data_IF_980128582615
#
_entry.id   IF_980128582615
#
_cell.length_a   1.000
_cell.length_b   1.000
_cell.length_c   1.000
_cell.angle_alpha   90.00
_cell.angle_beta   90.00
_cell.angle_gamma   90.00
#
_symmetry.space_group_name_H-M   'P 1'
#
loop_
_entity.id
_entity.type
_entity.pdbx_description
1 polymer ?
#
# COMPACT_ATOMS: atom_id res chain seq x y z
N UNK A 1 -24.70 5.01 22.92
CA UNK A 1 -23.32 4.43 23.40
C UNK A 1 -23.05 3.48 22.16
N UNK A 2 -22.44 4.03 21.37
CA UNK A 2 -21.30 3.23 20.52
C UNK A 2 -20.84 4.57 19.90
N UNK A 3 -19.25 5.45 20.02
CA UNK A 3 -18.78 5.89 19.09
C UNK A 3 -18.44 5.17 17.69
N UNK A 4 -19.22 6.17 17.07
CA UNK A 4 -18.88 6.31 15.43
C UNK A 4 -18.04 7.21 15.24
N UNK A 5 -16.60 6.80 15.41
CA UNK A 5 -15.60 7.43 15.51
C UNK A 5 -15.26 8.34 13.92
N UNK A 6 -15.04 9.39 13.99
CA UNK A 6 -14.83 10.10 13.59
C UNK A 6 -14.13 9.78 11.85
N UNK A 7 -14.97 9.67 10.55
CA UNK A 7 -14.70 9.82 9.57
C UNK A 7 -14.47 11.02 9.16
N UNK A 8 -13.32 11.30 8.69
CA UNK A 8 -12.86 12.42 8.30
C UNK A 8 -13.89 12.68 6.45
N UNK A 9 -14.65 13.86 6.92
CA UNK A 9 -15.55 13.77 5.79
C UNK A 9 -14.93 15.01 4.54
N UNK A 10 -13.90 15.80 5.38
CA UNK A 10 -13.16 16.77 4.29
C UNK A 10 -11.59 16.47 4.06
N UNK A 11 -10.73 16.82 2.62
CA UNK A 11 -9.64 16.74 2.35
C UNK A 11 -8.98 17.55 3.84
N UNK A 12 -9.04 18.62 3.89
CA UNK A 12 -8.02 19.74 4.79
C UNK A 12 -8.20 18.80 6.22
N UNK A 13 -9.42 18.31 6.73
CA UNK A 13 -9.04 17.51 7.97
C UNK A 13 -8.24 16.24 7.94
N UNK A 14 -7.98 15.56 7.10
CA UNK A 14 -7.08 14.70 6.42
C UNK A 14 -5.37 15.14 6.74
N UNK A 15 -5.71 15.89 5.89
CA UNK A 15 -4.40 16.75 5.83
C UNK A 15 -4.02 17.57 7.13
N UNK A 16 -4.85 18.17 7.22
CA UNK A 16 -4.23 18.82 9.17
C UNK A 16 -4.48 17.40 10.26
N UNK A 17 -4.89 16.37 10.13
CA UNK A 17 -4.34 14.92 11.29
C UNK A 17 -3.12 14.28 10.78
N UNK A 18 -2.82 14.35 9.50
CA UNK A 18 -1.71 13.34 8.88
C UNK A 18 -0.25 14.20 8.25
N UNK A 19 -0.54 15.37 8.52
CA UNK A 19 0.62 15.92 8.05
C UNK A 19 1.62 16.10 8.96
N UNK A 20 3.06 15.72 8.64
CA UNK A 20 4.18 16.19 9.46
C UNK A 20 5.09 16.82 8.73
N UNK A 21 5.70 17.87 9.32
CA UNK A 21 6.49 18.78 8.79
C UNK A 21 7.65 18.39 8.85
N UNK A 22 8.27 17.97 7.75
CA UNK A 22 9.76 18.30 8.14
C UNK A 22 10.84 19.29 7.78
N UNK A 23 12.07 18.47 7.82
CA UNK A 23 13.00 19.58 7.43
C UNK A 23 13.07 19.89 5.88
N UNK A 24 13.35 20.95 5.21
CA UNK A 24 13.64 21.51 3.72
C UNK A 24 14.43 20.26 2.63
N UNK A 25 16.00 20.21 3.46
CA UNK A 25 16.28 19.03 2.83
C UNK A 25 15.15 17.42 2.88
N UNK A 26 14.93 16.98 3.72
CA UNK A 26 14.36 15.67 4.00
C UNK A 26 13.24 15.53 3.14
N UNK A 27 12.08 17.00 3.18
CA UNK A 27 11.35 17.39 1.81
C UNK A 27 11.35 16.82 0.40
N UNK A 28 12.63 17.66 0.08
CA UNK A 28 13.03 17.25 -1.50
C UNK A 28 13.08 15.63 -1.46
N UNK A 29 14.12 15.04 -0.74
CA UNK A 29 14.27 13.70 -0.81
C UNK A 29 12.59 13.06 -0.69
N UNK A 30 11.85 12.84 -0.21
CA UNK A 30 10.34 12.47 -0.08
C UNK A 30 9.38 13.14 -1.32
N UNK A 31 9.55 14.13 -2.20
CA UNK A 31 8.45 14.99 -3.20
C UNK A 31 9.69 14.19 -4.21
N UNK A 32 10.45 14.01 -4.51
CA UNK A 32 11.30 13.15 -5.40
C UNK A 32 10.86 11.53 -5.57
N UNK A 33 10.71 10.91 -4.29
CA UNK A 33 10.80 9.07 -4.12
C UNK A 33 9.20 8.97 -4.23
N UNK A 34 8.37 10.26 -3.41
CA UNK A 34 6.89 9.96 -3.74
C UNK A 34 6.55 10.12 -5.56
N UNK A 35 7.40 10.78 -6.18
CA UNK A 35 7.19 11.12 -7.74
C UNK A 35 6.98 9.66 -8.70
N UNK A 36 8.27 9.29 -8.15
CA UNK A 36 8.64 7.92 -8.68
C UNK A 36 7.52 6.97 -8.24
N UNK A 37 7.12 6.73 -7.52
CA UNK A 37 5.97 5.83 -6.80
C UNK A 37 4.38 6.40 -7.67
N UNK A 38 4.19 7.22 -8.32
CA UNK A 38 3.33 7.78 -9.08
C UNK A 38 3.51 7.80 -10.07
N UNK A 39 4.72 7.69 -10.45
CA UNK A 39 5.23 7.11 -12.13
C UNK A 39 4.87 5.56 -11.91
N UNK A 40 5.13 4.27 -11.42
CA UNK A 40 4.69 2.92 -11.34
C UNK A 40 3.17 2.99 -10.94
N UNK A 41 2.48 4.12 -9.85
CA UNK A 41 0.84 3.74 -10.55
C UNK A 41 0.34 4.33 -11.44
N UNK A 42 0.49 5.50 -12.18
CA UNK A 42 0.28 5.79 -13.48
C UNK A 42 0.95 4.66 -14.79
N UNK A 43 1.41 3.91 -14.78
CA UNK A 43 1.93 3.21 -15.44
C UNK A 43 1.33 1.68 -15.52
N UNK A 44 0.48 1.53 -14.13
CA UNK A 44 -0.23 0.34 -13.43
C UNK A 44 -2.22 0.81 -14.22
N UNK A 45 -1.98 1.65 -14.21
CA UNK A 45 -3.21 2.48 -15.44
C UNK A 45 -3.44 1.71 -16.25
N UNK A 46 -2.52 0.94 -17.66
CA UNK A 46 -2.30 0.78 -18.29
C UNK A 46 -2.11 -0.69 -18.75
N UNK A 47 -1.86 -1.03 -17.59
CA UNK A 47 -1.66 -2.53 -17.31
C UNK A 47 -2.52 -3.20 -16.69
N UNK A 48 -3.50 -4.31 -17.24
CA UNK A 48 -4.72 -4.31 -16.31
C UNK A 48 -3.95 -5.75 -15.17
N UNK A 49 -4.74 -5.31 -14.10
CA UNK A 49 -4.04 -6.44 -12.82
C UNK A 49 -3.07 -5.91 -12.28
N UNK A 50 -1.85 -4.94 -12.55
CA UNK A 50 -1.59 -3.87 -11.50
C UNK A 50 -1.45 -3.24 -10.83
N UNK A 51 -1.64 -3.58 -9.38
CA UNK A 51 -2.00 -2.84 -7.92
C UNK A 51 -2.00 -1.44 -8.25
N UNK A 52 -2.44 -0.41 -8.97
CA UNK A 52 -2.50 0.99 -8.80
C UNK A 52 -2.66 1.55 -7.66
N UNK A 53 -3.52 1.14 -6.76
CA UNK A 53 -3.64 1.72 -5.40
C UNK A 53 -2.38 1.38 -4.06
N UNK A 54 -2.19 0.25 -4.21
CA UNK A 54 -0.89 -0.17 -3.73
C UNK A 54 0.16 0.49 -3.43
N UNK A 55 0.64 1.12 -4.86
CA UNK A 55 1.90 2.51 -4.77
C UNK A 55 1.34 3.61 -4.84
N UNK A 56 0.33 3.94 -4.92
CA UNK A 56 -0.42 5.51 -4.58
C UNK A 56 -0.68 5.92 -3.25
N UNK A 57 -0.80 4.89 -2.70
CA UNK A 57 -0.92 5.08 -0.95
C UNK A 57 0.47 5.16 -0.50
N UNK A 58 1.59 4.69 -0.34
CA UNK A 58 3.00 5.06 0.04
C UNK A 58 3.46 6.50 -0.27
N UNK A 59 3.01 6.42 -2.14
CA UNK A 59 3.19 8.12 -2.71
C UNK A 59 2.82 8.98 -1.61
N UNK A 60 1.27 8.78 -1.25
CA UNK A 60 0.69 9.64 -0.51
C UNK A 60 1.23 10.70 0.86
N UNK A 61 1.29 8.76 1.32
CA UNK A 61 2.27 9.51 3.03
C UNK A 61 3.36 9.57 2.65
N UNK A 62 4.40 9.57 1.57
CA UNK A 62 5.62 10.55 1.36
C UNK A 62 4.99 12.00 1.29
N UNK A 63 4.40 12.11 0.06
CA UNK A 63 3.50 13.88 0.14
C UNK A 63 3.24 14.11 1.36
N UNK A 64 2.69 13.30 2.73
CA UNK A 64 1.92 14.25 3.46
C UNK A 64 3.28 14.43 4.74
N UNK A 65 4.35 13.81 4.70
CA UNK A 65 5.38 14.28 4.75
C UNK A 65 6.34 15.16 4.26
N UNK A 66 6.54 15.95 3.27
CA UNK A 66 7.16 16.47 2.60
C UNK A 66 6.36 17.56 2.48
N UNK A 67 5.46 18.01 1.86
CA UNK A 67 4.36 19.18 1.40
C UNK A 67 3.26 18.95 0.92
N UNK A 68 2.47 19.72 1.66
CA UNK A 68 0.64 19.93 1.55
C UNK A 68 0.05 19.82 0.58
N UNK A 69 0.79 20.44 -0.78
CA UNK A 69 0.07 20.95 -1.70
C UNK A 69 0.53 19.46 -2.76
N UNK A 70 1.01 18.65 -2.28
CA UNK A 70 1.03 17.49 -3.29
C UNK A 70 0.37 16.30 -2.73
N UNK A 71 0.35 16.26 -1.36
CA UNK A 71 -0.68 15.66 -0.49
C UNK A 71 -2.25 15.77 -1.14
N UNK A 72 -2.46 17.06 -1.05
CA UNK A 72 -4.31 17.14 -1.39
C UNK A 72 -3.75 17.13 -2.73
N UNK A 73 -3.44 16.84 -3.82
CA UNK A 73 -3.01 16.67 -5.61
C UNK A 73 -3.47 15.32 -5.33
N UNK A 74 -2.90 14.30 -4.56
CA UNK A 74 -3.17 12.89 -4.53
C UNK A 74 -3.79 12.41 -3.85
N UNK A 75 -4.85 12.99 -3.33
CA UNK A 75 -6.40 12.92 -3.00
C UNK A 75 -7.12 13.35 -4.10
N UNK A 76 -7.30 14.34 -4.29
CA UNK A 76 -8.16 14.85 -5.13
C UNK A 76 -7.93 14.22 -6.87
N UNK A 77 -7.18 14.00 -7.24
CA UNK A 77 -6.85 13.02 -8.41
C UNK A 77 -7.99 12.03 -8.61
N UNK A 78 -8.24 12.36 -10.06
CA UNK A 78 -9.49 11.37 -10.89
C UNK A 78 -9.15 10.05 -10.68
N UNK A 79 -8.18 9.30 -10.47
CA UNK A 79 -7.78 7.91 -10.60
C UNK A 79 -7.49 6.88 -9.69
N UNK A 80 -7.08 7.84 -8.81
CA UNK A 80 -6.65 7.08 -7.56
C UNK A 80 -6.96 7.74 -6.13
N UNK A 81 -7.36 9.22 -6.27
CA UNK A 81 -7.96 9.98 -5.45
C UNK A 81 -9.62 9.23 -4.39
N UNK A 82 -10.45 8.89 -4.83
CA UNK A 82 -11.13 8.08 -3.96
C UNK A 82 -10.69 7.54 -4.04
N UNK A 83 -9.78 6.12 -4.03
CA UNK A 83 -9.61 5.25 -3.03
C UNK A 83 -8.50 5.90 -1.73
N UNK A 84 -7.99 6.51 -2.16
CA UNK A 84 -6.86 7.00 -1.43
C UNK A 84 -7.74 7.95 0.18
N UNK A 85 -8.70 9.02 -0.66
CA UNK A 85 -9.47 9.72 0.32
C UNK A 85 -10.07 8.51 0.98
N UNK A 86 -10.69 7.52 0.80
CA UNK A 86 -11.79 6.67 1.26
C UNK A 86 -10.49 5.84 2.35
N UNK A 87 -9.44 5.65 2.41
CA UNK A 87 -8.16 4.76 2.49
C UNK A 87 -7.98 5.73 4.34
N UNK A 88 -8.04 7.03 3.92
CA UNK A 88 -7.20 8.29 4.57
C UNK A 88 -8.46 8.62 5.67
N UNK A 89 -9.85 8.33 4.98
CA UNK A 89 -11.26 9.01 5.67
C UNK A 89 -11.28 8.07 7.07
N UNK A 90 -11.14 6.32 6.52
CA UNK A 90 -11.17 5.53 7.01
C UNK A 90 -10.01 5.15 8.32
N UNK A 91 -9.05 5.67 8.68
CA UNK A 91 -8.14 5.51 9.68
C UNK A 91 -7.49 4.76 8.69
N UNK A 92 -6.68 4.53 7.83
CA UNK A 92 -5.67 3.45 7.40
C UNK A 92 -6.18 2.31 7.57
N UNK A 93 -7.09 1.98 7.41
CA UNK A 93 -7.81 0.49 7.60
C UNK A 93 -7.87 -0.42 5.90
N UNK A 94 -7.29 -1.70 6.25
CA UNK A 94 -7.42 -2.21 4.71
C UNK A 94 -8.62 -3.26 5.07
N UNK A 95 -9.17 -2.88 3.85
CA UNK A 95 -10.50 -3.34 3.70
C UNK A 95 -10.17 -4.97 3.54
N UNK A 96 -11.12 -5.99 4.16
CA UNK A 96 -10.78 -7.57 4.15
C UNK A 96 -10.29 -8.11 3.01
N UNK A 97 -11.14 -7.89 2.09
CA UNK A 97 -10.68 -8.14 0.58
C UNK A 97 -9.54 -7.84 0.13
N UNK A 98 -8.84 -6.74 0.11
CA UNK A 98 -7.48 -6.25 0.28
C UNK A 98 -6.44 -7.46 0.83
N UNK A 99 -6.52 -7.76 2.27
CA UNK A 99 -5.56 -8.67 2.33
C UNK A 99 -6.00 -10.11 2.16
N UNK A 100 -6.88 -10.52 1.60
CA UNK A 100 -7.02 -11.76 0.41
C UNK A 100 -6.44 -11.48 -0.59
N UNK A 101 -6.28 -10.69 -1.12
CA UNK A 101 -6.01 -10.30 -2.60
C UNK A 101 -4.39 -10.80 -2.00
N UNK A 102 -3.65 -9.91 -1.02
CA UNK A 102 -2.36 -9.96 -0.74
C UNK A 102 -1.74 -11.24 -0.73
N UNK A 103 -2.81 -11.87 0.32
CA UNK A 103 -2.17 -13.29 0.60
C UNK A 103 -2.72 -14.07 -0.64
N UNK A 104 -3.47 -14.28 -1.24
CA UNK A 104 -3.24 -14.54 -2.58
C UNK A 104 -2.33 -14.57 -3.85
N UNK A 105 -1.74 -13.23 -3.95
CA UNK A 105 -0.69 -12.71 -4.35
C UNK A 105 0.73 -13.42 -4.38
N UNK A 106 0.73 -13.51 -2.87
CA UNK A 106 1.81 -14.08 -2.16
C UNK A 106 2.10 -15.45 -2.23
N UNK A 107 0.56 -16.34 -1.99
CA UNK A 107 0.84 -17.03 -2.78
C UNK A 107 1.33 -17.83 -3.68
N UNK A 108 0.34 -17.21 -5.04
CA UNK A 108 0.74 -17.20 -6.40
C UNK A 108 2.18 -17.33 -6.44
N UNK A 109 2.89 -15.94 -6.18
CA UNK A 109 4.21 -15.70 -6.59
C UNK A 109 5.05 -16.60 -5.93
N UNK A 110 4.78 -17.44 -4.46
CA UNK A 110 5.79 -17.95 -3.90
C UNK A 110 5.64 -19.71 -4.89
N UNK A 111 4.32 -19.62 -4.86
CA UNK A 111 4.15 -20.90 -5.43
C UNK A 111 5.14 -21.03 -7.16
N UNK A 112 4.96 -19.78 -7.54
CA UNK A 112 5.28 -19.75 -9.41
C UNK A 112 7.14 -19.92 -9.04
N UNK A 113 7.53 -19.07 -7.56
CA UNK A 113 9.01 -19.31 -7.44
C UNK A 113 9.71 -20.52 -7.11
N UNK A 114 8.68 -21.20 -6.87
CA UNK A 114 9.36 -22.94 -6.01
C UNK A 114 9.13 -23.79 -7.33
N UNK A 115 7.88 -23.73 -8.47
CA UNK A 115 7.99 -24.30 -9.04
C UNK A 115 9.27 -23.72 -10.39
N UNK A 116 9.61 -22.87 -10.53
CA UNK A 116 10.57 -22.11 -11.35
C UNK A 116 11.91 -22.70 -10.62
N UNK A 117 12.16 -23.09 -9.44
CA UNK A 117 13.53 -23.53 -8.65
C UNK A 117 13.54 -25.05 -9.10
N UNK A 118 12.18 -25.48 -9.08
CA UNK A 118 12.18 -27.24 -9.36
C UNK A 118 12.78 -27.12 -10.90
N UNK A 119 12.12 -25.99 -11.44
CA UNK A 119 12.64 -26.57 -12.96
C UNK A 119 13.67 -26.69 -13.28
N UNK A 120 14.75 -25.29 -12.29
CA UNK A 120 16.02 -25.35 -12.72
C UNK A 120 16.85 -26.22 -11.73
N UNK A 121 16.28 -27.42 -11.08
CA UNK A 121 16.97 -28.84 -10.58
C UNK A 121 17.73 -28.50 -8.78
N UNK A 122 17.19 -26.91 -8.51
CA UNK A 122 17.75 -26.63 -7.56
C UNK A 122 17.58 -27.99 -6.09
N UNK A 123 18.24 -28.72 -5.42
CA UNK A 123 18.43 -29.85 -4.55
C UNK A 123 17.52 -29.53 -3.47
N UNK A 124 16.95 -28.73 -3.20
CA UNK A 124 15.38 -28.18 -2.83
C UNK A 124 15.83 -27.54 -1.51
N UNK A 125 17.07 -26.70 -0.94
CA UNK A 125 17.11 -25.29 -0.22
C UNK A 125 16.36 -24.70 -0.45
N UNK A 126 16.60 -23.98 -1.93
CA UNK A 126 15.53 -22.83 -2.30
C UNK A 126 14.35 -23.00 -1.82
N UNK A 127 13.88 -23.97 -2.20
CA UNK A 127 12.17 -23.98 -2.09
C UNK A 127 11.62 -24.28 -0.42
N UNK A 128 12.97 -24.84 0.19
CA UNK A 128 12.40 -24.76 1.66
C UNK A 128 12.54 -23.22 2.44
N UNK A 129 13.54 -22.58 1.83
CA UNK A 129 13.36 -21.21 2.37
C UNK A 129 12.42 -19.89 2.08
N UNK A 130 11.74 -20.43 0.62
CA UNK A 130 10.82 -19.66 0.04
C UNK A 130 9.38 -20.01 0.68
N UNK A 131 9.02 -21.31 1.09
CA UNK A 131 7.99 -22.04 1.96
C UNK A 131 8.34 -21.26 3.10
N UNK A 132 9.30 -21.73 3.97
CA UNK A 132 9.57 -20.70 5.33
C UNK A 132 9.04 -19.34 5.17
N UNK A 133 9.58 -18.17 4.71
CA UNK A 133 9.51 -16.93 4.24
C UNK A 133 8.01 -16.52 3.84
N UNK A 134 7.22 -17.54 3.16
CA UNK A 134 5.97 -17.66 2.70
C UNK A 134 5.28 -17.72 3.78
N UNK A 135 5.64 -18.65 4.74
CA UNK A 135 4.54 -19.40 6.23
C UNK A 135 4.49 -18.36 6.71
N UNK A 136 5.97 -17.36 7.51
CA UNK A 136 6.27 -16.48 8.05
C UNK A 136 5.41 -15.24 7.55
N UNK A 137 5.58 -14.80 6.34
CA UNK A 137 4.94 -13.86 5.82
C UNK A 137 2.93 -13.94 5.79
N UNK A 138 2.49 -14.90 5.39
CA UNK A 138 0.79 -15.02 5.76
C UNK A 138 0.63 -15.18 7.26
N UNK A 139 1.70 -15.53 7.94
CA UNK A 139 1.23 -15.87 9.67
C UNK A 139 1.68 -14.25 9.98
N UNK A 140 2.45 -13.28 9.96
CA UNK A 140 2.59 -12.39 10.18
C UNK A 140 1.39 -11.10 9.82
N UNK A 141 1.25 -10.99 7.84
CA UNK A 141 -0.15 -10.43 8.15
C UNK A 141 -1.14 -10.97 8.57
N UNK A 142 -1.54 -12.15 8.92
CA UNK A 142 -2.57 -12.81 9.69
C UNK A 142 -2.92 -11.90 10.84
N UNK A 143 -1.77 -12.27 11.50
CA UNK A 143 -1.77 -11.37 13.18
C UNK A 143 -1.90 -10.25 13.31
N UNK A 144 -0.92 -9.65 12.19
CA UNK A 144 -1.24 -8.29 12.55
C UNK A 144 -2.00 -7.07 11.80
N UNK A 145 -2.22 -7.58 10.94
CA UNK A 145 -3.11 -6.39 10.42
C UNK A 145 -4.06 -6.57 10.46
N UNK A 146 -5.15 -5.84 11.30
CA UNK A 146 -6.30 -6.03 11.75
C UNK A 146 -7.61 -5.43 10.82
N UNK A 147 -8.25 -6.17 10.28
CA UNK A 147 -9.18 -5.90 9.16
C UNK A 147 -10.38 -6.19 8.99
N UNK A 148 -11.31 -4.92 8.93
CA UNK A 148 -12.30 -4.69 9.47
C UNK A 148 -13.56 -5.65 8.04
N UNK A 149 -14.51 -6.26 9.12
CA UNK A 149 -15.49 -6.56 8.32
C UNK A 149 -16.19 -5.52 7.91
N UNK A 150 -16.61 -5.75 6.02
CA UNK A 150 -17.42 -5.00 5.54
C UNK A 150 -18.40 -4.48 6.30
#
# INVERSE_FOLDING_TARGET
MSEVGLRLDSVDEIVERYMRKSSPKQRMRYVVLGWVFVAFAIIGIWVPGWPTVSWAVPAAYLFSISDEKYFRWSLTNKFFGPALFEYYATGKTVPKHAKIWIIVAMTVMSGLSIWLATIAGDPGYGQAFIAVAWVVGVWWLSYKVQSRPV
#
